data_IF_470696407577
#
_entry.id   IF_470696407577
#
_cell.length_a   1.000
_cell.length_b   1.000
_cell.length_c   1.000
_cell.angle_alpha   90.00
_cell.angle_beta   90.00
_cell.angle_gamma   90.00
#
_symmetry.space_group_name_H-M   'P 1'
#
loop_
_entity.id
_entity.type
_entity.pdbx_description
1 polymer ?
#
# COMPACT_ATOMS: atom_id res chain seq x y z
N UNK A 1 42.19 29.81 4.95
CA UNK A 1 42.07 28.53 5.21
C UNK A 1 40.27 28.42 4.93
N UNK A 2 39.68 27.33 3.51
CA UNK A 2 38.39 27.39 3.64
C UNK A 2 37.77 26.72 4.25
N UNK A 3 35.95 27.24 5.02
CA UNK A 3 35.66 26.64 4.87
C UNK A 3 34.26 26.15 4.67
N UNK A 4 34.55 24.94 4.24
CA UNK A 4 33.63 24.30 3.01
C UNK A 4 32.16 23.71 4.40
N UNK A 5 31.30 24.56 3.76
CA UNK A 5 30.66 24.28 4.72
C UNK A 5 29.48 23.00 4.32
N UNK A 6 29.09 22.04 5.67
CA UNK A 6 28.66 20.55 5.62
C UNK A 6 28.09 20.43 4.99
N UNK A 7 28.24 19.54 4.05
CA UNK A 7 27.19 19.16 3.37
C UNK A 7 25.81 18.61 3.67
N UNK A 8 24.69 18.41 3.20
CA UNK A 8 23.41 18.06 3.90
C UNK A 8 23.75 16.31 4.10
N UNK A 9 24.11 15.72 3.67
CA UNK A 9 25.24 14.18 3.70
C UNK A 9 26.16 13.93 4.93
N UNK A 10 26.85 15.60 4.99
CA UNK A 10 27.80 15.08 6.46
C UNK A 10 26.97 15.54 7.65
N UNK A 11 26.30 16.39 7.56
CA UNK A 11 25.37 16.51 8.51
C UNK A 11 24.71 15.00 8.93
N UNK A 12 23.95 14.18 7.80
CA UNK A 12 23.12 13.21 8.53
C UNK A 12 23.77 12.37 8.69
N UNK A 13 25.46 12.02 7.97
CA UNK A 13 25.97 11.20 8.65
C UNK A 13 26.68 11.23 10.57
N UNK A 14 26.51 12.70 10.54
CA UNK A 14 26.78 12.72 11.72
C UNK A 14 25.44 12.49 13.09
N UNK A 15 24.72 12.34 12.49
CA UNK A 15 23.16 12.06 13.10
C UNK A 15 23.24 10.61 13.16
N UNK A 16 23.58 9.99 12.23
CA UNK A 16 23.37 8.47 12.14
C UNK A 16 24.04 7.90 13.10
N UNK A 17 25.62 8.69 13.30
CA UNK A 17 26.73 8.08 13.96
C UNK A 17 26.78 8.75 15.73
N UNK A 18 25.76 9.68 15.96
CA UNK A 18 24.99 9.67 17.32
C UNK A 18 24.05 8.90 17.66
N UNK A 19 23.19 8.46 16.58
CA UNK A 19 22.24 7.44 17.32
C UNK A 19 22.85 6.20 17.08
N UNK A 20 23.62 5.75 16.84
CA UNK A 20 24.38 4.40 17.25
C UNK A 20 24.02 3.50 18.28
N UNK A 21 24.18 3.99 19.61
CA UNK A 21 24.12 3.69 20.61
C UNK A 21 22.18 3.22 20.94
N UNK A 22 21.45 4.26 20.26
CA UNK A 22 19.97 4.29 20.57
C UNK A 22 19.34 3.07 19.57
N UNK A 23 20.17 2.80 18.30
CA UNK A 23 19.83 1.91 17.33
C UNK A 23 20.30 0.26 18.03
N UNK A 24 21.52 0.38 18.74
CA UNK A 24 21.96 -0.77 19.42
C UNK A 24 21.09 -1.29 20.33
N UNK A 25 20.56 -0.35 20.78
CA UNK A 25 19.57 -0.54 22.05
C UNK A 25 18.06 -0.62 21.84
N UNK A 26 17.74 -0.93 20.27
CA UNK A 26 16.66 -1.66 19.91
C UNK A 26 16.40 -3.04 19.84
N UNK A 27 15.58 -3.55 19.34
CA UNK A 27 14.71 -4.97 18.99
C UNK A 27 15.72 -4.90 17.34
N UNK A 28 15.71 -6.23 16.96
CA UNK A 28 16.11 -6.32 15.64
C UNK A 28 15.28 -5.48 14.54
N UNK A 29 13.86 -6.25 15.01
CA UNK A 29 12.74 -5.43 14.13
C UNK A 29 12.78 -3.91 14.28
N UNK A 30 12.70 -3.43 15.32
CA UNK A 30 12.78 -1.75 14.90
C UNK A 30 14.67 -1.48 14.65
N UNK A 31 15.52 -2.45 14.45
CA UNK A 31 16.22 -1.79 14.15
C UNK A 31 16.17 -1.65 12.22
N UNK A 32 15.56 -2.32 11.99
CA UNK A 32 15.30 -2.73 10.26
C UNK A 32 14.18 -1.33 10.22
N UNK A 33 13.45 -0.83 10.99
CA UNK A 33 13.00 0.26 11.03
C UNK A 33 13.15 1.79 11.31
N UNK A 34 14.51 1.63 11.53
CA UNK A 34 15.38 2.76 12.41
C UNK A 34 16.23 2.97 11.24
N UNK A 35 16.88 1.95 10.28
CA UNK A 35 17.55 1.82 9.20
C UNK A 35 16.65 2.35 8.02
N UNK A 36 15.45 1.93 7.89
CA UNK A 36 14.80 1.98 7.03
C UNK A 36 14.38 3.99 6.80
N UNK A 37 13.94 4.54 7.64
CA UNK A 37 13.60 6.33 7.98
C UNK A 37 14.76 6.68 8.06
N UNK A 38 16.47 6.28 8.12
CA UNK A 38 17.81 7.46 7.59
C UNK A 38 17.97 6.83 6.43
N UNK A 39 17.48 5.63 5.42
CA UNK A 39 17.33 5.77 4.40
C UNK A 39 16.66 6.23 3.55
N UNK A 40 15.37 6.62 3.85
CA UNK A 40 14.34 7.96 3.58
C UNK A 40 14.85 9.53 3.95
N UNK A 41 15.44 9.42 5.16
CA UNK A 41 16.18 10.82 5.03
C UNK A 41 16.93 11.03 4.06
N UNK A 42 18.08 10.20 3.30
CA UNK A 42 19.22 10.16 2.44
C UNK A 42 18.48 10.50 0.91
N UNK A 43 17.09 9.94 0.53
CA UNK A 43 16.76 10.16 -0.48
C UNK A 43 16.38 11.86 -0.84
N UNK A 44 15.97 12.94 0.30
CA UNK A 44 15.45 13.94 0.67
C UNK A 44 16.82 14.86 0.26
N UNK A 45 17.78 14.56 1.32
CA UNK A 45 19.34 15.21 1.40
C UNK A 45 19.41 15.37 -0.05
N UNK A 46 19.30 15.05 -0.92
CA UNK A 46 20.11 15.76 -2.22
C UNK A 46 19.00 16.95 -3.20
N UNK A 47 17.79 17.15 -2.62
CA UNK A 47 16.72 18.35 -2.70
C UNK A 47 16.75 19.44 -1.67
N UNK A 48 17.54 18.82 -0.26
CA UNK A 48 17.51 20.10 0.94
C UNK A 48 19.05 20.94 0.81
N UNK A 49 19.94 21.08 -0.60
CA UNK A 49 21.07 21.41 0.28
C UNK A 49 21.35 23.02 0.20
N UNK A 50 20.35 23.88 0.37
CA UNK A 50 20.53 25.03 0.54
C UNK A 50 19.69 25.95 2.10
N UNK A 51 19.86 25.07 3.39
CA UNK A 51 19.72 25.86 4.03
C UNK A 51 20.79 25.58 5.23
N UNK A 52 20.99 27.30 5.56
CA UNK A 52 22.11 27.12 7.20
C UNK A 52 21.34 27.11 8.15
N UNK A 53 20.77 25.32 8.70
CA UNK A 53 20.44 25.14 9.78
C UNK A 53 21.26 24.92 11.04
N UNK A 54 20.94 26.02 12.25
CA UNK A 54 21.09 25.77 13.76
C UNK A 54 21.04 24.53 14.21
N UNK A 55 20.60 23.76 13.68
CA UNK A 55 20.07 22.24 14.17
C UNK A 55 19.92 21.53 12.99
N UNK A 56 20.95 20.33 12.90
CA UNK A 56 21.08 19.39 11.47
C UNK A 56 20.08 18.38 11.84
N UNK A 57 18.94 18.33 12.96
CA UNK A 57 18.45 17.20 13.11
C UNK A 57 16.89 17.62 12.34
N UNK A 58 16.54 19.14 12.21
CA UNK A 58 15.25 19.20 11.94
C UNK A 58 15.05 19.01 10.70
N UNK A 59 15.82 18.71 9.55
CA UNK A 59 15.83 19.01 8.09
C UNK A 59 15.82 17.59 8.07
N UNK A 60 16.42 16.65 8.87
CA UNK A 60 16.22 15.36 8.82
C UNK A 60 14.97 14.62 9.19
N UNK A 61 14.55 15.41 9.75
CA UNK A 61 12.95 14.65 10.54
C UNK A 61 12.27 15.08 9.50
N UNK A 62 11.88 16.32 8.79
CA UNK A 62 11.39 16.80 8.43
C UNK A 62 11.54 15.81 6.37
N UNK A 63 12.64 15.07 6.15
CA UNK A 63 12.57 14.40 5.24
C UNK A 63 12.05 13.20 5.47
N UNK A 64 12.09 12.81 6.57
CA UNK A 64 11.55 11.20 7.26
C UNK A 64 9.81 11.33 7.13
N UNK A 65 9.73 12.34 6.89
CA UNK A 65 8.36 12.84 7.68
C UNK A 65 7.62 12.68 5.90
N UNK A 66 8.55 13.78 5.01
CA UNK A 66 8.08 13.82 3.54
C UNK A 66 7.48 12.61 2.68
N UNK A 67 9.00 11.79 3.00
CA UNK A 67 8.83 10.21 2.62
C UNK A 67 8.24 9.20 3.46
N UNK A 68 7.41 9.58 4.74
CA UNK A 68 6.45 8.76 5.11
C UNK A 68 4.91 9.59 4.52
N UNK A 69 4.68 10.33 4.48
CA UNK A 69 3.66 10.90 3.39
C UNK A 69 3.13 10.46 2.46
N UNK A 70 4.17 10.33 1.69
CA UNK A 70 4.27 9.52 -0.26
C UNK A 70 3.72 8.27 0.42
N UNK A 71 4.39 7.43 1.17
CA UNK A 71 4.27 6.20 1.25
C UNK A 71 2.92 5.79 2.33
N UNK A 72 2.39 6.82 3.07
CA UNK A 72 0.89 6.86 3.39
C UNK A 72 -0.43 6.88 2.05
N UNK A 73 0.44 7.85 1.29
CA UNK A 73 -0.64 8.49 -0.25
C UNK A 73 -0.74 7.07 -1.06
N UNK A 74 0.70 6.39 -1.16
CA UNK A 74 0.77 5.30 -1.92
C UNK A 74 0.02 4.09 -1.61
N UNK A 75 -0.19 3.87 -0.30
CA UNK A 75 -0.75 3.02 0.73
C UNK A 75 -2.07 3.20 0.81
N UNK A 76 -2.76 4.49 0.82
CA UNK A 76 -3.90 4.78 0.62
C UNK A 76 -4.34 4.49 -0.62
N UNK A 77 -3.57 4.75 -1.80
CA UNK A 77 -4.11 4.78 -3.05
C UNK A 77 -4.22 3.34 -3.38
N UNK A 78 -3.45 2.28 -3.00
CA UNK A 78 -4.06 0.65 -3.06
C UNK A 78 -4.96 0.40 -2.29
N UNK A 79 -5.04 0.62 -0.86
CA UNK A 79 -6.45 0.64 -0.56
C UNK A 79 -7.68 0.82 -1.51
N UNK A 80 -7.58 2.43 -1.83
CA UNK A 80 -9.05 2.46 -2.92
C UNK A 80 -9.15 1.77 -4.09
N UNK A 81 -8.00 1.15 -4.75
CA UNK A 81 -7.82 0.30 -5.74
C UNK A 81 -8.21 -1.46 -5.36
N UNK A 82 -8.10 -1.85 -4.39
CA UNK A 82 -8.78 -2.37 -3.77
C UNK A 82 -9.52 -2.84 -3.50
N UNK A 83 -10.18 -2.09 -2.62
CA UNK A 83 -11.52 -1.73 -2.21
C UNK A 83 -12.62 -1.84 -3.72
N UNK A 84 -12.52 -0.76 -4.79
CA UNK A 84 -12.76 -0.84 -5.83
C UNK A 84 -12.57 -2.93 -6.49
N UNK A 85 -11.98 -3.18 -6.64
CA UNK A 85 -11.58 -4.40 -7.17
C UNK A 85 -12.31 -5.70 -6.49
N UNK A 86 -13.18 -5.25 -5.21
CA UNK A 86 -13.49 -6.04 -4.43
C UNK A 86 -14.96 -5.95 -4.70
N UNK A 87 -15.41 -4.63 -4.50
CA UNK A 87 -16.80 -3.77 -5.14
C UNK A 87 -17.21 -4.54 -6.55
N UNK A 88 -16.06 -4.65 -7.62
CA UNK A 88 -16.30 -5.36 -8.88
C UNK A 88 -16.99 -6.72 -8.63
N UNK A 89 -15.93 -7.25 -7.57
CA UNK A 89 -16.21 -8.82 -7.68
C UNK A 89 -17.85 -9.35 -7.09
N UNK A 90 -18.05 -8.18 -5.75
CA UNK A 90 -19.13 -8.50 -5.18
C UNK A 90 -20.44 -8.07 -6.15
N UNK A 91 -20.55 -6.87 -6.84
CA UNK A 91 -21.31 -7.01 -8.19
C UNK A 91 -21.65 -8.59 -9.03
N UNK A 92 -19.93 -8.89 -9.66
CA UNK A 92 -20.16 -10.07 -10.71
C UNK A 92 -20.76 -11.53 -9.57
N UNK A 93 -20.51 -11.02 -8.62
CA UNK A 93 -21.02 -12.46 -8.50
C UNK A 93 -22.56 -12.79 -8.10
N UNK A 94 -23.30 -11.60 -7.90
CA UNK A 94 -24.49 -10.93 -7.63
C UNK A 94 -25.19 -11.17 -8.91
N UNK A 95 -24.27 -11.15 -10.23
CA UNK A 95 -25.04 -10.66 -11.72
C UNK A 95 -25.01 -12.45 -11.74
N UNK A 96 -24.25 -13.23 -11.66
CA UNK A 96 -23.48 -14.28 -11.62
C UNK A 96 -25.23 -15.42 -10.81
N UNK A 97 -25.33 -14.91 -9.44
CA UNK A 97 -26.46 -15.99 -8.68
C UNK A 97 -27.71 -15.30 -9.34
N UNK A 98 -28.31 -14.39 -9.64
CA UNK A 98 -29.34 -13.96 -10.91
C UNK A 98 -29.23 -14.57 -12.29
N UNK A 99 -28.24 -14.98 -12.45
CA UNK A 99 -28.12 -15.81 -14.09
C UNK A 99 -28.69 -17.50 -13.54
N UNK A 100 -28.07 -18.11 -12.66
CA UNK A 100 -28.21 -19.18 -11.80
C UNK A 100 -29.93 -19.21 -11.25
N UNK A 101 -30.34 -18.10 -10.80
CA UNK A 101 -31.74 -17.95 -10.69
C UNK A 101 -32.93 -18.09 -11.79
N UNK A 102 -32.55 -17.50 -12.67
CA UNK A 102 -33.15 -17.45 -14.17
C UNK A 102 -32.97 -19.05 -14.96
N UNK A 103 -31.77 -19.09 -14.79
CA UNK A 103 -31.64 -20.72 -15.60
C UNK A 103 -32.18 -21.73 -14.52
N UNK A 104 -32.35 -21.47 -13.63
CA UNK A 104 -32.90 -22.48 -12.37
C UNK A 104 -34.91 -22.35 -12.87
N UNK A 105 -35.28 -21.43 -12.74
CA UNK A 105 -36.80 -21.20 -13.51
C UNK A 105 -36.70 -21.74 -14.94
N UNK A 106 -35.85 -21.81 -16.21
CA UNK A 106 -35.72 -21.94 -17.13
C UNK A 106 -36.00 -24.03 -16.84
N UNK A 107 -35.49 -24.19 -16.10
CA UNK A 107 -35.24 -25.56 -16.18
C UNK A 107 -36.40 -26.16 -15.48
N UNK A 108 -37.06 -25.56 -14.73
CA UNK A 108 -38.36 -26.12 -13.91
C UNK A 108 -39.39 -25.77 -14.84
N UNK A 109 -39.53 -25.25 -15.74
CA UNK A 109 -40.62 -24.32 -16.67
C UNK A 109 -40.21 -25.90 -17.25
N UNK A 110 -38.74 -26.11 -18.25
CA UNK A 110 -38.51 -27.25 -19.53
C UNK A 110 -38.98 -28.62 -18.63
N UNK A 111 -39.09 -29.02 -17.58
CA UNK A 111 -39.30 -30.20 -16.75
C UNK A 111 -40.57 -30.22 -16.55
N UNK A 112 -41.67 -29.34 -16.21
CA UNK A 112 -43.08 -29.47 -15.78
C UNK A 112 -43.45 -30.03 -17.25
N UNK A 113 -42.91 -28.98 -18.57
CA UNK A 113 -43.72 -29.29 -19.81
C UNK A 113 -43.64 -30.76 -20.09
N UNK A 114 -41.95 -31.09 -20.02
CA UNK A 114 -42.00 -33.00 -20.19
C UNK A 114 -42.95 -33.80 -19.37
N UNK A 115 -42.98 -33.50 -17.86
CA UNK A 115 -43.72 -34.30 -17.37
C UNK A 115 -45.39 -34.22 -17.68
N UNK A 116 -45.28 -33.41 -18.19
CA UNK A 116 -47.10 -33.16 -18.92
C UNK A 116 -47.16 -33.58 -20.28
N UNK A 117 -45.99 -34.16 -21.40
CA UNK A 117 -46.10 -34.52 -22.61
C UNK A 117 -46.62 -35.63 -22.05
N UNK A 118 -47.82 -36.52 -22.67
CA UNK A 118 -48.35 -37.89 -22.38
C UNK A 118 -47.37 -38.73 -23.25
N UNK A 119 -46.34 -39.69 -22.86
CA UNK A 119 -45.98 -41.04 -22.84
C UNK A 119 -46.90 -40.94 -24.59
N UNK A 120 -46.33 -41.48 -25.41
CA UNK A 120 -47.17 -41.89 -26.88
C UNK A 120 -47.76 -43.13 -27.10
N UNK A 121 -49.25 -42.89 -27.11
CA UNK A 121 -50.16 -43.62 -27.67
C UNK A 121 -49.09 -44.31 -29.00
N UNK A 122 -48.68 -45.26 -28.86
CA UNK A 122 -48.40 -46.86 -29.98
C UNK A 122 -47.70 -47.56 -29.00
N UNK A 123 -48.20 -48.66 -28.97
CA UNK A 123 -47.31 -49.90 -28.74
C UNK A 123 -48.27 -50.74 -28.03
#
# INVERSE_FOLDING_TARGET
MGRTNPTFRDVLRSVEDRWTPFRRALRYEDQQRFDRLLGHARTHADAAGNLNHHSPIVPVLLAIGLAQERRLDELEARLDELEGEIGEQANRTDALEAQIDDLGHQYDEISAENETSPHERTG
#
